data_IF_137909918248
#
_entry.id   IF_137909918248
#
_cell.length_a   1.000
_cell.length_b   1.000
_cell.length_c   1.000
_cell.angle_alpha   90.00
_cell.angle_beta   90.00
_cell.angle_gamma   90.00
#
_symmetry.space_group_name_H-M   'P 1'
#
loop_
_entity.id
_entity.type
_entity.pdbx_description
1 polymer ?
#
# COMPACT_ATOMS: atom_id res chain seq x y z
N UNK A 1 -7.38 -19.15 3.20
CA UNK A 1 -5.97 -18.28 2.89
C UNK A 1 -6.47 -17.47 4.02
N UNK A 2 -5.30 -16.84 4.60
CA UNK A 2 -5.31 -16.02 5.23
C UNK A 2 -5.34 -14.41 4.32
N UNK A 3 -6.02 -13.51 5.11
CA UNK A 3 -5.72 -12.14 4.50
C UNK A 3 -5.58 -11.59 4.88
N UNK A 4 -4.50 -9.98 4.98
CA UNK A 4 -3.59 -9.09 5.16
C UNK A 4 -4.98 -7.77 5.06
N UNK A 5 -4.62 -6.81 5.58
CA UNK A 5 -5.08 -5.55 6.01
C UNK A 5 -4.03 -4.68 5.53
N UNK A 6 -3.99 -3.75 4.80
CA UNK A 6 -2.88 -2.99 4.78
C UNK A 6 -3.18 -1.77 4.22
N UNK A 7 -2.72 -0.78 5.55
CA UNK A 7 -3.15 0.42 5.41
C UNK A 7 -1.45 1.69 5.03
N UNK A 8 -1.85 2.46 4.49
CA UNK A 8 -0.86 3.39 4.23
C UNK A 8 -1.21 4.93 5.32
N UNK A 9 -0.62 4.68 6.06
CA UNK A 9 -0.52 5.93 6.57
C UNK A 9 0.62 7.25 6.90
N UNK A 10 1.75 7.12 6.47
CA UNK A 10 2.87 7.30 6.49
C UNK A 10 3.27 8.26 5.06
N UNK A 11 3.32 9.48 4.13
CA UNK A 11 3.66 9.71 3.33
C UNK A 11 4.63 9.06 2.49
N UNK A 12 4.80 8.89 1.29
CA UNK A 12 6.05 8.21 0.09
C UNK A 12 6.39 9.70 -0.19
N UNK A 13 6.13 10.51 -0.02
CA UNK A 13 7.15 11.68 -0.44
C UNK A 13 8.62 11.41 -0.03
N UNK A 14 9.70 11.87 -0.52
CA UNK A 14 10.71 11.70 -0.50
C UNK A 14 11.57 10.17 -0.40
N UNK A 15 10.06 9.03 -0.44
CA UNK A 15 11.24 8.13 -0.56
C UNK A 15 11.17 7.46 -2.16
N UNK A 16 11.96 6.71 -2.05
CA UNK A 16 12.39 5.83 -3.42
C UNK A 16 11.42 5.51 -4.59
N UNK A 17 11.16 5.56 -5.97
CA UNK A 17 10.30 5.38 -6.88
C UNK A 17 9.57 3.89 -6.63
N UNK A 18 10.50 3.10 -6.16
CA UNK A 18 10.06 1.85 -6.27
C UNK A 18 8.92 1.70 -5.07
N UNK A 19 8.73 2.36 -4.15
CA UNK A 19 8.11 2.22 -2.97
C UNK A 19 6.47 2.91 -3.17
N UNK A 20 6.83 4.15 -4.59
CA UNK A 20 5.56 4.48 -5.14
C UNK A 20 5.08 3.63 -5.75
N UNK A 21 5.65 2.58 -6.94
CA UNK A 21 5.04 1.72 -7.19
C UNK A 21 4.87 0.37 -6.60
N UNK A 22 5.33 0.27 -5.75
CA UNK A 22 4.47 -0.93 -4.61
C UNK A 22 3.20 -0.26 -4.08
N UNK A 23 3.23 0.35 -3.33
CA UNK A 23 1.78 1.50 -3.16
C UNK A 23 0.68 1.33 -3.95
N UNK A 24 1.04 1.65 -5.43
CA UNK A 24 0.38 1.51 -6.31
C UNK A 24 -0.14 0.40 -6.88
N UNK A 25 0.90 -0.94 -6.89
CA UNK A 25 0.03 -2.42 -6.83
C UNK A 25 -0.47 -2.78 -6.42
N UNK A 26 -0.49 -2.40 -4.96
CA UNK A 26 -1.09 -2.63 -3.68
C UNK A 26 -2.46 -2.00 -3.78
N UNK A 27 -2.84 -1.23 -5.24
CA UNK A 27 -4.00 -0.27 -5.03
C UNK A 27 -4.41 0.82 -4.22
N UNK A 28 -3.25 1.31 -3.07
CA UNK A 28 -3.22 2.43 -2.66
C UNK A 28 -2.90 3.58 -3.30
N UNK A 29 -4.23 4.65 -3.38
CA UNK A 29 -4.25 5.56 -4.12
C UNK A 29 -4.00 7.02 -3.62
N UNK A 30 -4.59 6.99 -2.32
CA UNK A 30 -4.30 7.97 -1.32
C UNK A 30 -3.97 7.47 -0.18
N UNK A 31 -3.25 8.70 0.80
CA UNK A 31 -3.02 8.28 2.21
C UNK A 31 -4.20 8.37 2.93
N UNK A 32 -4.34 7.36 4.18
CA UNK A 32 -5.31 6.91 4.72
C UNK A 32 -6.61 5.58 4.08
N UNK A 33 -5.83 5.04 2.80
CA UNK A 33 -6.82 4.60 2.12
C UNK A 33 -5.88 3.14 3.02
N UNK A 34 -7.23 1.49 3.43
CA UNK A 34 -6.77 0.51 3.37
C UNK A 34 -7.80 -0.28 2.34
N UNK A 35 -6.32 -1.14 2.01
CA UNK A 35 -7.06 -2.50 1.14
C UNK A 35 -7.00 -3.57 2.04
N UNK A 36 -7.78 -4.59 1.44
CA UNK A 36 -7.35 -5.69 1.43
C UNK A 36 -7.12 -7.17 0.64
N UNK A 37 -5.76 -7.75 0.78
CA UNK A 37 -5.28 -8.61 0.29
C UNK A 37 -5.53 -9.92 0.83
N UNK A 38 -4.95 -10.98 -0.09
CA UNK A 38 -5.33 -12.68 0.27
C UNK A 38 -3.39 -12.42 0.33
N UNK A 39 -3.24 -13.23 1.36
CA UNK A 39 -1.92 -13.45 1.75
C UNK A 39 -1.10 -14.60 1.01
N UNK A 40 -0.66 -14.50 0.10
CA UNK A 40 0.03 -14.97 -1.07
C UNK A 40 1.46 -14.88 -0.81
#
# INVERSE_FOLDING_TARGET
>A
MPSLRISWHKSAIGYAGDQKRTLRALGLRRLGQTVEHRDT
#
